data_IF_408020097183
#
_entry.id   IF_408020097183
#
_cell.length_a   1.000
_cell.length_b   1.000
_cell.length_c   1.000
_cell.angle_alpha   90.00
_cell.angle_beta   90.00
_cell.angle_gamma   90.00
#
_symmetry.space_group_name_H-M   'P 1'
#
loop_
_entity.id
_entity.type
_entity.pdbx_description
1 polymer ?
#
# COMPACT_ATOMS: atom_id res chain seq x y z
N UNK A 1 49.63 87.58 70.44
CA UNK A 1 49.40 86.12 71.16
C UNK A 1 49.15 85.19 69.91
N UNK A 2 49.73 84.71 69.10
CA UNK A 2 50.51 83.44 68.86
C UNK A 2 49.70 82.35 68.87
N UNK A 3 49.77 81.47 67.88
CA UNK A 3 50.22 80.28 67.45
C UNK A 3 49.66 79.57 65.92
N UNK A 4 50.63 80.06 64.94
CA UNK A 4 51.02 79.11 63.98
C UNK A 4 51.81 78.76 63.93
N UNK A 5 52.35 77.61 63.85
CA UNK A 5 53.96 77.26 63.73
C UNK A 5 53.84 75.99 63.70
N UNK A 6 54.47 75.34 63.04
CA UNK A 6 55.00 73.59 62.95
C UNK A 6 53.97 72.79 62.32
N UNK A 7 54.22 72.74 61.25
CA UNK A 7 54.14 71.16 60.68
C UNK A 7 54.97 71.67 58.94
N UNK A 8 55.85 72.64 59.20
CA UNK A 8 57.17 72.29 58.32
C UNK A 8 58.31 71.46 58.87
N UNK A 9 57.97 70.21 58.20
CA UNK A 9 59.10 69.09 58.44
C UNK A 9 59.83 69.09 57.36
N UNK A 10 61.44 69.14 56.73
CA UNK A 10 61.95 69.47 56.11
C UNK A 10 62.08 67.55 55.11
N UNK A 11 61.15 67.66 54.31
CA UNK A 11 61.13 66.56 53.39
C UNK A 11 62.93 66.87 52.64
N UNK A 12 63.59 65.45 53.03
CA UNK A 12 64.88 65.96 52.19
C UNK A 12 64.25 65.64 50.41
N UNK A 13 65.60 66.62 49.91
CA UNK A 13 65.33 66.42 48.28
C UNK A 13 65.29 64.95 47.69
N UNK A 14 66.22 63.93 48.69
CA UNK A 14 66.22 62.84 48.34
C UNK A 14 65.04 61.56 48.35
N UNK A 15 63.89 62.04 48.83
CA UNK A 15 63.04 61.63 49.49
C UNK A 15 62.52 61.54 48.63
N UNK A 16 61.85 63.26 48.16
CA UNK A 16 60.91 63.46 47.11
C UNK A 16 61.57 62.55 45.86
N UNK A 17 62.97 62.94 45.21
CA UNK A 17 63.34 61.80 44.02
C UNK A 17 62.73 60.60 44.14
N UNK A 18 63.27 59.53 45.72
CA UNK A 18 62.84 58.38 45.70
C UNK A 18 61.21 58.04 45.40
N UNK A 19 60.37 58.91 45.70
CA UNK A 19 58.59 58.91 45.95
C UNK A 19 58.40 59.30 44.59
N UNK A 20 59.42 60.18 43.48
CA UNK A 20 58.96 60.32 41.92
C UNK A 20 59.45 58.50 41.17
N UNK A 21 60.47 58.21 41.53
CA UNK A 21 61.21 57.25 41.29
C UNK A 21 60.33 56.12 41.00
N UNK A 22 59.77 55.85 42.45
CA UNK A 22 59.08 55.06 42.93
C UNK A 22 57.47 55.01 42.20
N UNK A 23 56.76 55.79 42.07
CA UNK A 23 55.48 56.18 41.50
C UNK A 23 56.10 56.12 40.06
N UNK A 24 57.16 56.18 39.10
CA UNK A 24 57.11 56.26 37.99
C UNK A 24 57.26 54.86 37.71
N UNK A 25 58.20 53.89 38.61
CA UNK A 25 57.96 52.05 38.37
C UNK A 25 56.92 51.42 38.49
N UNK A 26 56.26 52.35 39.68
CA UNK A 26 54.74 51.65 39.68
C UNK A 26 53.56 51.63 38.90
N UNK A 27 53.55 52.93 38.22
CA UNK A 27 53.01 53.27 36.71
C UNK A 27 53.35 52.15 35.86
N UNK A 28 54.67 52.37 35.57
CA UNK A 28 54.81 50.97 34.50
C UNK A 28 54.53 49.91 34.46
N UNK A 29 54.66 49.22 35.72
CA UNK A 29 54.42 48.08 36.26
C UNK A 29 52.74 47.91 35.92
N UNK A 30 51.99 48.77 36.56
CA UNK A 30 50.48 48.65 36.81
C UNK A 30 50.20 48.52 34.74
N UNK A 31 50.95 49.37 34.07
CA UNK A 31 50.56 49.67 32.73
C UNK A 31 50.99 48.52 32.10
N UNK A 32 51.92 47.92 32.07
CA UNK A 32 52.53 46.65 31.61
C UNK A 32 51.46 45.17 32.26
N UNK A 33 51.01 45.54 33.58
CA UNK A 33 50.16 44.41 34.13
C UNK A 33 48.97 44.07 32.91
N UNK A 34 48.50 45.62 32.99
CA UNK A 34 47.13 45.72 31.99
C UNK A 34 47.18 45.75 30.62
N UNK A 35 48.26 46.25 29.83
CA UNK A 35 48.53 45.74 28.82
C UNK A 35 49.10 44.30 28.64
N UNK A 36 48.94 43.61 29.65
CA UNK A 36 49.15 42.16 29.50
C UNK A 36 48.17 41.05 29.41
N UNK A 37 47.29 41.81 30.22
CA UNK A 37 45.78 41.23 30.38
C UNK A 37 45.09 41.55 29.32
N UNK A 38 45.30 42.98 28.69
CA UNK A 38 44.21 43.08 27.32
C UNK A 38 45.27 42.51 26.02
N UNK A 39 46.31 42.14 26.37
CA UNK A 39 46.91 41.42 24.91
C UNK A 39 46.75 40.21 25.21
N UNK A 40 46.16 38.98 26.43
CA UNK A 40 45.75 37.90 26.39
C UNK A 40 44.55 38.14 26.34
N UNK A 41 43.73 39.09 26.22
CA UNK A 41 42.38 39.00 25.60
C UNK A 41 42.19 39.01 24.14
N UNK A 42 43.36 39.59 23.91
CA UNK A 42 43.14 39.81 22.03
C UNK A 42 43.75 38.51 21.22
N UNK A 43 44.55 37.73 21.86
CA UNK A 43 45.20 36.41 21.24
C UNK A 43 44.36 35.38 21.29
N UNK A 44 43.42 35.60 22.07
CA UNK A 44 42.14 34.66 22.60
C UNK A 44 40.90 34.36 21.29
N UNK A 45 40.96 34.99 20.71
CA UNK A 45 40.06 34.98 19.38
C UNK A 45 40.31 34.94 18.18
N UNK A 46 41.13 33.89 17.83
CA UNK A 46 41.24 32.90 17.07
C UNK A 46 41.09 31.38 16.90
N UNK A 47 39.96 31.31 16.90
CA UNK A 47 39.75 29.71 17.46
C UNK A 47 38.69 30.06 16.48
N UNK A 48 38.82 29.77 15.26
CA UNK A 48 37.30 29.83 14.21
C UNK A 48 37.10 28.47 14.22
N UNK A 49 36.66 27.96 15.18
CA UNK A 49 36.29 26.83 15.06
C UNK A 49 34.68 26.18 15.58
N UNK A 50 33.95 27.69 16.03
CA UNK A 50 32.58 27.94 17.23
C UNK A 50 31.32 27.82 16.10
N UNK A 51 31.28 28.13 14.99
CA UNK A 51 29.63 27.86 14.88
C UNK A 51 29.80 26.89 13.43
N UNK A 52 30.37 25.90 13.56
CA UNK A 52 29.72 24.36 13.17
C UNK A 52 29.53 23.41 13.62
N UNK A 53 29.87 23.30 15.02
CA UNK A 53 29.53 22.47 16.22
C UNK A 53 27.92 22.47 16.41
N UNK A 54 27.11 23.98 16.72
CA UNK A 54 26.25 24.43 17.21
C UNK A 54 24.83 23.91 16.05
N UNK A 55 25.30 24.22 14.30
CA UNK A 55 25.11 23.86 13.47
C UNK A 55 24.78 22.23 13.32
N UNK A 56 25.72 21.79 13.48
CA UNK A 56 25.51 19.98 13.40
C UNK A 56 24.72 19.35 14.78
N UNK A 57 25.02 19.87 15.55
CA UNK A 57 24.11 19.57 16.73
C UNK A 57 22.68 19.74 16.34
N UNK A 58 21.70 20.68 16.10
CA UNK A 58 20.71 21.21 15.66
C UNK A 58 20.61 20.47 14.44
N UNK A 59 21.33 20.10 13.28
CA UNK A 59 21.03 19.58 12.11
C UNK A 59 20.56 17.72 12.64
N UNK A 60 21.20 17.31 13.57
CA UNK A 60 20.94 16.36 14.17
C UNK A 60 20.25 15.81 15.03
N UNK A 61 19.23 17.27 15.49
CA UNK A 61 18.26 17.12 16.07
C UNK A 61 16.87 17.63 14.96
N UNK A 62 17.39 18.15 14.24
CA UNK A 62 15.90 18.20 13.29
C UNK A 62 16.14 16.70 12.12
N UNK A 63 17.20 16.04 11.98
CA UNK A 63 17.18 14.83 11.09
C UNK A 63 16.70 13.83 11.99
N UNK A 64 16.77 13.69 13.48
CA UNK A 64 15.90 13.19 14.55
C UNK A 64 14.86 13.41 14.51
N UNK A 65 13.95 14.83 14.58
CA UNK A 65 12.41 14.93 14.33
C UNK A 65 11.60 14.34 13.12
N UNK A 66 13.07 14.54 12.01
CA UNK A 66 12.54 14.03 10.82
C UNK A 66 12.09 12.37 10.15
N UNK A 67 12.57 11.54 11.47
CA UNK A 67 12.77 10.50 11.34
C UNK A 67 11.33 9.89 11.88
N UNK A 68 11.02 10.46 13.71
CA UNK A 68 10.29 10.16 14.17
C UNK A 68 8.94 10.94 13.33
N UNK A 69 8.60 11.94 12.75
CA UNK A 69 7.87 12.00 11.90
C UNK A 69 7.21 10.86 10.82
N UNK A 70 8.93 10.58 10.06
CA UNK A 70 8.12 9.37 8.97
C UNK A 70 7.85 8.11 9.68
N UNK A 71 8.01 7.93 10.63
CA UNK A 71 7.45 6.67 11.61
C UNK A 71 6.19 6.86 11.98
N UNK A 72 5.84 7.93 12.53
CA UNK A 72 4.52 8.43 12.58
C UNK A 72 3.84 7.87 11.48
N UNK A 73 4.06 8.77 10.62
CA UNK A 73 3.54 8.78 9.47
C UNK A 73 3.34 7.23 8.77
N UNK A 74 4.41 6.27 8.92
CA UNK A 74 4.18 4.75 8.92
C UNK A 74 3.81 3.91 9.38
N UNK A 75 3.11 4.41 10.69
CA UNK A 75 2.23 3.48 12.12
C UNK A 75 1.18 3.82 11.63
N UNK A 76 0.62 5.18 11.02
CA UNK A 76 -0.54 5.88 10.38
C UNK A 76 -0.97 5.07 9.18
N UNK A 77 -0.13 4.84 8.60
CA UNK A 77 -0.56 4.03 7.00
C UNK A 77 -0.51 2.84 7.31
N UNK A 78 -0.07 2.30 8.22
CA UNK A 78 -0.03 0.68 8.46
C UNK A 78 -1.25 0.43 9.01
N UNK A 79 -1.78 1.61 10.03
CA UNK A 79 -3.16 0.88 10.52
C UNK A 79 -4.31 1.21 9.55
N UNK A 80 -4.13 1.91 8.68
CA UNK A 80 -5.26 2.48 7.66
C UNK A 80 -4.78 1.04 6.78
N UNK A 81 -3.99 0.57 6.41
CA UNK A 81 -3.80 -0.07 5.72
C UNK A 81 -4.18 -1.70 6.26
N UNK A 82 -4.16 -1.39 7.29
CA UNK A 82 -4.85 -3.21 8.58
C UNK A 82 -6.31 -2.70 8.33
N UNK A 83 -6.29 -1.55 8.58
CA UNK A 83 -8.11 -1.42 8.66
C UNK A 83 -8.71 -1.52 7.54
N UNK A 84 -8.54 -0.98 5.91
CA UNK A 84 -8.66 -1.79 5.18
C UNK A 84 -8.58 -2.81 4.44
N UNK A 85 -7.40 -3.61 4.97
CA UNK A 85 -7.21 -5.22 4.58
C UNK A 85 -8.60 -6.40 5.54
N UNK A 86 -8.75 -5.59 7.03
CA UNK A 86 -9.96 -6.19 7.31
C UNK A 86 -11.49 -5.98 6.84
N UNK A 87 -11.95 -4.33 6.22
CA UNK A 87 -13.32 -4.05 5.81
C UNK A 87 -13.17 -4.81 3.84
N UNK A 88 -11.76 -5.40 3.16
CA UNK A 88 -12.11 -6.13 2.28
C UNK A 88 -12.27 -7.74 2.76
N UNK A 89 -11.55 -7.84 3.82
CA UNK A 89 -11.66 -9.48 4.21
C UNK A 89 -13.68 -9.18 4.55
N UNK A 90 -14.10 -8.63 5.49
CA UNK A 90 -15.42 -8.56 5.53
C UNK A 90 -16.36 -8.62 4.51
N UNK A 91 -15.89 -7.90 3.69
CA UNK A 91 -17.09 -7.97 2.27
C UNK A 91 -16.63 -9.07 1.54
N UNK A 92 -15.37 -10.23 1.45
CA UNK A 92 -15.53 -11.18 0.58
C UNK A 92 -15.93 -12.12 1.66
N UNK A 93 -15.97 -12.62 3.46
CA UNK A 93 -16.11 -13.33 3.82
C UNK A 93 -18.00 -13.40 3.59
N UNK A 94 -18.70 -12.56 3.40
CA UNK A 94 -19.78 -11.44 3.41
C UNK A 94 -20.24 -12.37 2.45
N UNK A 95 -19.78 -11.93 1.16
CA UNK A 95 -20.27 -12.80 -0.19
C UNK A 95 -20.37 -14.58 -0.04
N UNK A 96 -19.06 -14.69 0.07
CA UNK A 96 -18.46 -16.58 0.39
C UNK A 96 -20.14 -16.94 1.39
N UNK A 97 -20.23 -16.49 2.46
CA UNK A 97 -21.51 -16.60 3.70
C UNK A 97 -22.46 -16.87 2.39
N UNK A 98 -23.12 -15.82 1.70
CA UNK A 98 -24.34 -15.67 0.69
C UNK A 98 -24.23 -16.82 -0.19
N UNK A 99 -23.02 -16.68 -0.83
CA UNK A 99 -22.98 -18.07 -2.21
C UNK A 99 -22.79 -19.82 -1.33
N UNK A 100 -22.56 -19.65 0.01
CA UNK A 100 -22.61 -20.64 0.64
C UNK A 100 -24.37 -21.21 0.89
N UNK A 101 -25.16 -20.24 1.56
CA UNK A 101 -26.16 -20.25 1.63
C UNK A 101 -27.12 -20.30 0.21
N UNK A 102 -26.82 -19.81 -0.99
CA UNK A 102 -27.25 -20.32 -2.55
C UNK A 102 -27.71 -21.61 -2.60
N UNK A 103 -26.03 -22.33 -2.65
CA UNK A 103 -25.78 -23.09 -2.79
C UNK A 103 -26.42 -24.61 -2.06
N UNK A 104 -26.67 -24.20 -0.73
CA UNK A 104 -27.47 -25.00 0.04
C UNK A 104 -28.90 -25.27 0.01
N UNK A 105 -29.35 -24.06 -0.69
CA UNK A 105 -31.04 -23.49 -0.75
C UNK A 105 -31.21 -24.29 -2.49
N UNK A 106 -30.02 -24.45 -3.26
CA UNK A 106 -30.41 -25.43 -4.25
C UNK A 106 -29.95 -26.94 -4.10
N UNK A 107 -28.95 -27.02 -3.67
CA UNK A 107 -29.16 -28.58 -2.68
C UNK A 107 -30.71 -29.36 -2.48
N UNK A 108 -30.69 -28.54 -1.32
CA UNK A 108 -32.07 -28.61 -0.95
C UNK A 108 -33.61 -28.57 -1.61
N UNK A 109 -33.47 -27.46 -2.97
CA UNK A 109 -34.22 -28.02 -3.87
C UNK A 109 -34.42 -29.24 -4.83
N UNK A 110 -33.15 -29.48 -5.18
CA UNK A 110 -32.98 -30.69 -5.58
C UNK A 110 -33.17 -31.91 -5.11
N UNK A 111 -32.61 -31.47 -3.92
CA UNK A 111 -33.25 -33.04 -2.89
C UNK A 111 -34.98 -32.66 -2.87
N UNK A 112 -35.16 -31.71 -2.89
CA UNK A 112 -37.05 -31.94 -2.83
C UNK A 112 -37.85 -32.29 -4.08
N UNK A 113 -37.24 -31.97 -5.00
CA UNK A 113 -37.34 -32.22 -6.39
C UNK A 113 -36.97 -34.10 -7.09
N UNK A 114 -36.27 -35.00 -6.10
CA UNK A 114 -35.94 -36.01 -6.15
C UNK A 114 -36.38 -37.12 -5.25
N UNK A 115 -36.84 -36.36 -4.36
CA UNK A 115 -37.87 -37.19 -3.14
C UNK A 115 -39.07 -37.20 -3.80
N UNK A 116 -39.83 -35.66 -4.95
CA UNK A 116 -41.22 -35.72 -5.52
C UNK A 116 -41.09 -36.45 -6.12
N UNK A 117 -40.03 -36.75 -7.07
CA UNK A 117 -40.15 -37.44 -8.14
C UNK A 117 -40.20 -38.84 -7.60
N UNK A 118 -38.97 -39.84 -6.74
CA UNK A 118 -39.57 -41.37 -6.24
C UNK A 118 -40.78 -40.84 -5.65
N UNK A 119 -41.41 -39.80 -4.93
CA UNK A 119 -42.96 -40.11 -4.64
C UNK A 119 -44.01 -40.38 -5.52
N UNK A 120 -43.76 -39.96 -6.97
CA UNK A 120 -44.68 -39.79 -7.88
C UNK A 120 -44.28 -41.24 -8.64
N UNK A 121 -43.13 -41.71 -8.78
CA UNK A 121 -42.39 -43.58 -9.00
C UNK A 121 -43.28 -44.44 -8.08
N UNK A 122 -43.11 -43.92 -7.02
CA UNK A 122 -43.65 -45.27 -6.06
C UNK A 122 -45.57 -45.07 -6.51
N UNK A 123 -45.89 -44.01 -6.23
CA UNK A 123 -47.80 -44.10 -6.39
C UNK A 123 -47.72 -44.74 -7.69
N UNK A 124 -47.07 -44.82 -9.13
CA UNK A 124 -47.27 -45.38 -9.68
C UNK A 124 -46.66 -46.69 -9.99
N UNK A 125 -45.80 -47.40 -9.39
CA UNK A 125 -45.83 -48.34 -8.61
C UNK A 125 -46.45 -49.15 -7.99
N UNK A 126 -46.90 -48.72 -7.33
CA UNK A 126 -48.03 -48.87 -6.28
C UNK A 126 -49.84 -48.70 -6.34
N UNK A 127 -49.94 -48.22 -7.94
CA UNK A 127 -50.95 -48.78 -8.21
C UNK A 127 -51.52 -49.88 -8.63
N UNK A 128 -51.92 -51.03 -7.89
CA UNK A 128 -52.26 -52.38 -8.07
C UNK A 128 -53.11 -52.49 -9.83
N UNK A 129 -52.33 -53.02 -10.26
CA UNK A 129 -52.25 -53.44 -11.50
C UNK A 129 -53.21 -54.51 -11.57
N UNK A 130 -54.63 -54.39 -10.81
CA UNK A 130 -55.64 -55.31 -10.62
C UNK A 130 -57.10 -54.80 -10.78
N UNK A 131 -57.07 -54.92 -12.42
CA UNK A 131 -58.05 -55.15 -13.33
C UNK A 131 -57.61 -55.67 -14.52
N UNK A 132 -57.64 -56.54 -15.16
CA UNK A 132 -57.10 -57.15 -16.69
C UNK A 132 -58.87 -56.41 -17.39
N UNK A 133 -57.98 -55.70 -19.05
CA UNK A 133 -59.02 -56.16 -20.48
C UNK A 133 -58.06 -55.43 -21.19
N UNK A 134 -57.83 -56.21 -22.14
CA UNK A 134 -57.35 -55.92 -23.86
C UNK A 134 -56.64 -54.86 -23.86
N UNK A 135 -55.35 -55.42 -24.74
CA UNK A 135 -55.06 -54.93 -25.74
C UNK A 135 -55.38 -54.45 -26.66
N UNK A 136 -55.42 -53.12 -27.13
CA UNK A 136 -55.42 -52.59 -28.90
C UNK A 136 -54.57 -52.84 -29.68
N UNK A 137 -54.16 -53.39 -30.40
CA UNK A 137 -53.36 -53.26 -31.43
C UNK A 137 -52.78 -52.17 -32.10
N UNK A 138 -51.96 -51.85 -31.87
CA UNK A 138 -50.91 -50.65 -32.73
C UNK A 138 -50.82 -51.07 -33.92
N UNK A 139 -51.53 -50.60 -34.64
CA UNK A 139 -51.09 -51.06 -36.71
C UNK A 139 -49.54 -50.10 -36.91
N UNK A 140 -48.66 -51.23 -37.36
CA UNK A 140 -47.71 -50.72 -37.72
C UNK A 140 -47.96 -50.35 -38.88
N UNK A 141 -47.77 -49.11 -39.43
CA UNK A 141 -48.21 -48.33 -40.72
C UNK A 141 -46.26 -47.83 -41.34
N UNK A 142 -46.01 -48.75 -42.10
CA UNK A 142 -45.01 -48.16 -43.09
C UNK A 142 -45.59 -47.19 -44.10
N UNK A 143 -44.83 -46.24 -44.00
CA UNK A 143 -44.17 -45.53 -45.43
C UNK A 143 -44.05 -43.90 -45.79
N UNK A 144 -42.81 -43.81 -46.49
CA UNK A 144 -42.27 -42.46 -46.10
C UNK A 144 -41.30 -41.58 -45.89
N UNK A 145 -40.45 -42.06 -47.32
CA UNK A 145 -38.95 -41.71 -46.61
C UNK A 145 -38.99 -40.33 -47.28
N UNK A 146 -38.86 -39.58 -45.63
CA UNK A 146 -38.03 -37.98 -46.19
C UNK A 146 -36.83 -37.52 -45.77
N UNK A 147 -35.71 -37.45 -47.08
CA UNK A 147 -34.13 -36.96 -46.94
C UNK A 147 -34.90 -35.50 -46.05
N UNK A 148 -33.71 -35.52 -45.24
CA UNK A 148 -33.74 -33.94 -44.46
C UNK A 148 -32.73 -33.54 -45.56
N UNK A 149 -32.78 -32.50 -46.44
CA UNK A 149 -32.33 -31.36 -46.89
C UNK A 149 -31.76 -30.28 -46.42
N UNK A 150 -30.31 -30.03 -46.30
CA UNK A 150 -29.31 -29.42 -45.52
C UNK A 150 -29.58 -27.63 -46.07
N UNK A 151 -30.29 -27.35 -45.41
CA UNK A 151 -29.95 -25.52 -46.11
C UNK A 151 -29.69 -24.71 -44.35
N UNK A 152 -28.66 -24.00 -45.62
CA UNK A 152 -27.66 -23.08 -44.39
C UNK A 152 -27.89 -21.47 -44.91
N UNK A 153 -27.60 -20.50 -43.78
CA UNK A 153 -27.37 -19.56 -43.93
C UNK A 153 -28.50 -18.57 -43.69
N UNK A 154 -28.57 -17.27 -43.06
CA UNK A 154 -28.23 -16.87 -41.70
C UNK A 154 -28.76 -15.73 -41.12
N UNK A 155 -28.31 -14.73 -40.59
CA UNK A 155 -28.56 -13.35 -39.51
C UNK A 155 -29.62 -13.82 -38.68
N UNK A 156 -28.98 -12.56 -37.61
CA UNK A 156 -29.90 -11.77 -36.18
C UNK A 156 -29.55 -12.28 -35.05
N UNK A 157 -28.77 -11.73 -34.53
CA UNK A 157 -28.34 -11.50 -32.99
C UNK A 157 -29.88 -11.46 -31.94
N UNK A 158 -29.82 -12.04 -31.29
CA UNK A 158 -30.19 -10.94 -29.19
C UNK A 158 -30.16 -11.79 -28.63
N UNK A 159 -29.15 -11.39 -27.71
CA UNK A 159 -29.42 -11.66 -25.83
C UNK A 159 -29.54 -12.95 -25.11
N UNK A 160 -28.79 -13.46 -24.33
CA UNK A 160 -27.61 -13.22 -23.95
C UNK A 160 -27.97 -13.49 -22.26
N UNK A 161 -27.45 -15.15 -21.98
CA UNK A 161 -28.32 -15.70 -20.75
C UNK A 161 -26.80 -16.43 -20.23
N UNK A 162 -27.10 -16.38 -18.84
CA UNK A 162 -26.49 -17.50 -17.69
C UNK A 162 -25.12 -18.09 -17.84
N UNK A 163 -24.00 -17.65 -17.56
CA UNK A 163 -22.65 -18.22 -17.02
C UNK A 163 -23.03 -19.19 -15.88
N UNK A 164 -23.16 -21.01 -15.89
CA UNK A 164 -23.77 -21.69 -15.32
C UNK A 164 -22.09 -21.98 -15.25
N UNK A 165 -21.60 -22.18 -13.95
CA UNK A 165 -20.47 -22.61 -13.89
C UNK A 165 -20.45 -24.17 -13.77
N UNK A 166 -19.85 -24.97 -15.02
CA UNK A 166 -19.83 -26.35 -14.63
C UNK A 166 -17.89 -26.57 -14.52
N UNK A 167 -17.87 -27.86 -13.34
CA UNK A 167 -16.62 -28.21 -12.89
C UNK A 167 -16.12 -29.34 -13.50
N UNK A 168 -15.34 -29.31 -13.45
CA UNK A 168 -13.54 -30.45 -13.56
C UNK A 168 -12.50 -30.15 -13.38
N UNK A 169 -11.70 -30.66 -12.96
CA UNK A 169 -10.17 -30.82 -13.24
C UNK A 169 -9.60 -31.78 -14.30
N UNK A 170 -8.58 -31.19 -14.59
CA UNK A 170 -7.27 -31.89 -15.59
C UNK A 170 -7.69 -32.44 -17.05
N UNK A 171 -8.11 -31.53 -17.98
CA UNK A 171 -7.71 -31.46 -19.24
C UNK A 171 -7.26 -30.27 -19.56
N UNK A 172 -5.45 -30.45 -20.05
CA UNK A 172 -5.25 -29.19 -20.75
C UNK A 172 -6.36 -28.60 -21.81
N UNK A 173 -6.78 -27.97 -22.03
CA UNK A 173 -7.26 -26.99 -23.50
C UNK A 173 -6.32 -26.98 -23.99
N UNK A 174 -5.97 -27.24 -25.22
CA UNK A 174 -4.99 -27.10 -26.31
C UNK A 174 -5.76 -26.51 -26.99
N UNK A 175 -6.76 -25.20 -26.38
CA UNK A 175 -7.52 -24.08 -27.01
C UNK A 175 -7.15 -22.58 -26.13
N UNK A 176 -5.90 -22.38 -25.83
CA UNK A 176 -5.16 -21.17 -26.25
C UNK A 176 -5.39 -20.53 -27.00
N UNK A 177 -6.84 -20.46 -27.60
CA UNK A 177 -7.34 -19.35 -28.61
C UNK A 177 -8.21 -18.28 -28.12
N UNK A 178 -7.38 -17.78 -27.04
CA UNK A 178 -8.14 -16.31 -27.02
C UNK A 178 -9.20 -16.02 -26.21
N UNK A 179 -8.81 -16.33 -24.79
CA UNK A 179 -9.95 -15.58 -24.00
C UNK A 179 -9.98 -13.80 -24.30
N UNK A 180 -11.06 -13.56 -24.23
CA UNK A 180 -11.63 -12.10 -23.93
C UNK A 180 -10.78 -10.81 -23.47
N UNK A 181 -9.77 -11.46 -22.27
CA UNK A 181 -8.47 -10.87 -21.66
C UNK A 181 -7.79 -10.66 -22.59
N UNK A 182 -7.28 -11.69 -22.85
CA UNK A 182 -5.90 -11.71 -23.81
C UNK A 182 -5.82 -10.99 -25.18
N UNK A 183 -6.98 -10.84 -26.17
CA UNK A 183 -7.16 -9.91 -26.70
C UNK A 183 -6.72 -8.61 -26.55
N UNK A 184 -7.20 -8.13 -25.55
CA UNK A 184 -7.66 -7.07 -25.06
C UNK A 184 -6.05 -6.25 -24.70
N UNK A 185 -5.73 -7.13 -23.92
CA UNK A 185 -4.40 -7.16 -23.58
C UNK A 185 -3.41 -6.72 -24.63
N UNK A 186 -3.53 -8.09 -25.65
CA UNK A 186 -2.55 -7.74 -26.96
C UNK A 186 -2.56 -6.64 -27.80
N UNK A 187 -3.93 -6.09 -28.11
CA UNK A 187 -4.44 -5.26 -28.25
C UNK A 187 -3.83 -3.78 -28.57
N UNK A 188 -4.06 -3.37 -26.80
CA UNK A 188 -3.19 -2.66 -26.17
C UNK A 188 -2.18 -2.33 -25.72
N UNK A 189 -1.15 -3.90 -26.47
CA UNK A 189 0.28 -4.02 -26.78
C UNK A 189 0.66 -3.22 -27.44
N UNK A 190 0.08 -4.13 -28.66
CA UNK A 190 0.17 -3.61 -30.11
C UNK A 190 -0.04 -1.94 -30.21
N UNK A 191 -0.56 -0.99 -29.54
CA UNK A 191 -0.71 -0.32 -29.25
C UNK A 191 0.22 0.77 -28.71
N UNK A 192 1.23 -0.01 -28.28
CA UNK A 192 2.59 0.15 -27.52
C UNK A 192 2.29 0.63 -25.95
N UNK A 193 1.23 0.42 -25.54
CA UNK A 193 1.07 0.66 -24.20
C UNK A 193 2.05 -0.24 -23.12
N UNK A 194 2.54 0.22 -22.15
CA UNK A 194 3.79 -0.51 -21.38
C UNK A 194 2.35 -1.32 -20.34
N UNK A 195 2.93 -2.73 -19.40
CA UNK A 195 2.74 -3.25 -19.04
C UNK A 195 1.36 -2.93 -18.11
N UNK A 196 1.83 -1.89 -16.68
CA UNK A 196 0.92 -1.57 -15.86
C UNK A 196 0.56 -0.15 -16.19
N UNK A 197 0.72 0.23 -17.58
CA UNK A 197 -0.93 1.33 -18.23
C UNK A 197 -1.64 0.53 -18.31
N UNK A 198 -1.64 -0.39 -19.10
CA UNK A 198 -2.57 -1.47 -19.80
C UNK A 198 -3.29 -2.20 -18.74
N UNK A 199 -2.43 -2.40 -17.67
CA UNK A 199 -3.34 -3.30 -16.10
C UNK A 199 -4.45 -2.28 -15.14
N UNK A 200 -3.52 -1.18 -15.63
CA UNK A 200 -4.56 0.09 -15.19
C UNK A 200 -5.82 0.66 -15.95
N UNK A 201 -5.94 0.46 -17.03
CA UNK A 201 -6.66 0.69 -17.88
C UNK A 201 -8.04 -0.26 -18.48
N UNK A 202 -7.08 -1.42 -17.73
CA UNK A 202 -8.45 -2.64 -17.77
C UNK A 202 -8.86 -2.87 -16.78
N UNK A 203 -8.34 -2.21 -15.82
CA UNK A 203 -8.34 -2.64 -14.33
C UNK A 203 -7.79 -3.80 -13.87
N UNK A 204 -7.17 -4.18 -14.11
CA UNK A 204 -6.54 -5.65 -14.38
C UNK A 204 -4.85 -6.02 -13.42
N UNK A 205 -4.65 -6.95 -12.75
CA UNK A 205 -3.25 -6.55 -12.20
C UNK A 205 -2.26 -6.79 -12.38
N UNK A 206 -1.32 -5.71 -12.49
CA UNK A 206 -0.21 -5.87 -13.04
C UNK A 206 0.66 -7.16 -13.43
N UNK A 207 0.82 -8.39 -12.75
CA UNK A 207 1.45 -9.29 -12.94
C UNK A 207 0.60 -10.48 -14.00
N UNK A 208 -0.64 -10.03 -14.08
CA UNK A 208 -1.45 -10.92 -14.56
C UNK A 208 -1.63 -10.73 -16.29
N UNK A 209 -1.37 -9.40 -16.62
CA UNK A 209 -1.00 -8.73 -17.57
C UNK A 209 0.48 -9.06 -18.38
N UNK A 210 1.73 -9.45 -17.34
CA UNK A 210 2.62 -9.56 -17.54
C UNK A 210 2.46 -10.62 -18.18
N UNK A 211 2.01 -11.90 -17.36
CA UNK A 211 1.93 -13.30 -17.54
C UNK A 211 1.34 -13.68 -18.88
N UNK A 212 0.38 -12.72 -19.17
CA UNK A 212 -0.30 -12.54 -20.73
C UNK A 212 0.20 -12.82 -21.62
N UNK A 213 1.28 -11.38 -21.16
CA UNK A 213 2.11 -11.21 -22.25
C UNK A 213 3.34 -11.65 -22.51
N UNK A 214 4.13 -12.59 -21.28
CA UNK A 214 4.79 -13.74 -21.98
C UNK A 214 4.65 -14.77 -22.31
N UNK A 215 3.07 -15.53 -22.35
CA UNK A 215 3.14 -16.10 -23.04
C UNK A 215 2.48 -16.26 -24.61
N UNK A 216 2.76 -14.33 -25.25
CA UNK A 216 2.74 -14.65 -26.70
C UNK A 216 4.05 -15.03 -27.11
N UNK A 217 5.43 -14.74 -26.74
CA UNK A 217 6.65 -15.12 -27.15
C UNK A 217 7.12 -16.42 -26.92
#
# INVERSE_FOLDING_TARGET
MSTTGLFAAAMSDGQLAGLMAGAGIAVITATLLLQRIRKRGKTRVKDDSLPKDAREKLKRIADRATVHERLEKAMVEAQEATRACAAQIGTRTAKLEALLDQADQRMQRMEQLAARLEALMERAYSEPRMQGAGSPPVAVREAGTVTPSVRREPTGAAKGGSGFFERTAGVIPASATSDPLSRRVYGLADEGLAPPEIAKRLDEQIGKVELILALRG
#
